data_IF_611441809358
#
_entry.id   IF_611441809358
#
_cell.length_a   1.000
_cell.length_b   1.000
_cell.length_c   1.000
_cell.angle_alpha   90.00
_cell.angle_beta   90.00
_cell.angle_gamma   90.00
#
_symmetry.space_group_name_H-M   'P 1'
#
loop_
_entity.id
_entity.type
_entity.pdbx_description
1 polymer ?
#
# COMPACT_ATOMS: atom_id res chain seq x y z
N UNK A 1 12.55 13.26 9.19
CA UNK A 1 11.06 13.62 9.31
C UNK A 1 10.62 12.58 10.47
N UNK A 2 9.97 12.87 11.43
CA UNK A 2 9.39 12.15 12.11
C UNK A 2 9.15 10.94 11.91
N UNK A 3 8.60 9.18 12.88
CA UNK A 3 8.47 8.27 12.03
C UNK A 3 7.15 8.40 11.99
N UNK A 4 6.08 9.17 12.71
CA UNK A 4 4.76 9.04 13.04
C UNK A 4 4.31 9.64 11.57
N UNK A 5 5.16 11.07 11.66
CA UNK A 5 5.10 11.60 10.13
C UNK A 5 5.45 10.73 8.49
N UNK A 6 6.11 10.00 8.62
CA UNK A 6 6.29 8.90 7.90
C UNK A 6 5.72 8.11 7.01
N UNK A 7 4.97 7.63 8.04
CA UNK A 7 3.94 6.54 8.20
C UNK A 7 2.83 6.94 7.78
N UNK A 8 2.12 8.04 8.18
CA UNK A 8 1.09 9.11 7.88
C UNK A 8 0.94 9.31 6.48
N UNK A 9 2.68 9.85 5.82
CA UNK A 9 2.38 10.54 4.98
C UNK A 9 2.46 9.48 3.46
N UNK A 10 3.06 8.34 3.95
CA UNK A 10 3.31 6.83 3.33
C UNK A 10 2.48 6.67 2.45
N UNK A 11 1.41 6.03 3.81
CA UNK A 11 -0.28 5.29 3.60
C UNK A 11 -0.79 6.69 2.89
N UNK A 12 -1.36 7.67 2.96
CA UNK A 12 -1.63 8.76 2.03
C UNK A 12 -1.13 8.30 0.36
N UNK A 13 0.81 8.95 0.47
CA UNK A 13 0.68 8.20 -0.96
C UNK A 13 0.12 6.91 -1.63
N UNK A 14 0.68 6.08 -1.03
CA UNK A 14 0.18 4.50 -1.29
C UNK A 14 -2.07 4.61 -1.27
N UNK A 15 -2.50 5.45 -0.77
CA UNK A 15 -3.78 5.43 -1.27
C UNK A 15 -3.89 6.31 -2.02
N UNK A 16 -2.97 7.32 -2.78
CA UNK A 16 -3.64 8.26 -3.55
C UNK A 16 -2.47 7.62 -4.94
N UNK A 17 -2.20 6.73 -4.96
CA UNK A 17 -1.43 6.18 -5.84
C UNK A 17 -2.11 4.63 -6.50
N UNK A 18 -2.78 3.94 -5.23
CA UNK A 18 -3.82 3.00 -6.05
C UNK A 18 -4.94 3.45 -6.57
N UNK A 19 -5.31 4.66 -6.06
CA UNK A 19 -6.76 5.50 -6.56
C UNK A 19 -6.30 5.55 -8.32
N UNK A 20 -5.35 6.02 -8.26
CA UNK A 20 -4.74 6.49 -9.66
C UNK A 20 -4.54 5.60 -10.44
N UNK A 21 -4.00 4.46 -10.20
CA UNK A 21 -3.91 3.03 -10.89
C UNK A 21 -5.02 2.60 -10.93
N UNK A 22 -6.14 2.88 -10.21
CA UNK A 22 -7.47 2.24 -10.35
C UNK A 22 -8.46 3.06 -12.02
N UNK A 23 -7.84 4.41 -11.56
CA UNK A 23 -8.33 5.51 -12.91
C UNK A 23 -7.75 4.66 -14.22
N UNK A 24 -6.84 4.48 -13.93
CA UNK A 24 -5.85 4.29 -15.57
C UNK A 24 -6.65 2.74 -16.14
N UNK A 25 -7.46 2.21 -15.45
CA UNK A 25 -7.88 1.01 -15.71
C UNK A 25 -9.58 1.15 -16.47
N UNK A 26 -9.45 2.42 -16.27
CA UNK A 26 -10.99 3.05 -17.33
C UNK A 26 -10.87 2.58 -18.78
N UNK A 27 -11.87 2.03 -19.26
CA UNK A 27 -11.62 1.67 -20.67
C UNK A 27 -11.56 3.45 -21.86
N UNK A 28 -10.33 3.17 -22.69
CA UNK A 28 -9.89 4.12 -22.93
C UNK A 28 -10.78 3.94 -24.57
N UNK A 29 -11.73 5.46 -24.71
CA UNK A 29 -12.39 5.91 -26.02
C UNK A 29 -11.09 6.69 -27.19
N UNK A 30 -9.86 6.86 -26.83
CA UNK A 30 -9.01 7.53 -27.95
C UNK A 30 -7.39 7.10 -27.46
N UNK A 31 -6.57 6.96 -28.60
CA UNK A 31 -5.37 6.92 -28.15
C UNK A 31 -4.72 7.75 -27.47
N UNK A 32 -5.08 8.62 -27.40
CA UNK A 32 -4.63 10.01 -26.53
C UNK A 32 -5.16 9.72 -24.64
N UNK A 33 -6.14 9.01 -24.94
CA UNK A 33 -6.74 8.48 -23.05
C UNK A 33 -5.62 7.16 -22.69
N UNK A 34 -5.34 6.44 -23.96
CA UNK A 34 -4.73 5.29 -23.35
C UNK A 34 -3.01 6.09 -22.75
N UNK A 35 -2.33 6.74 -24.03
CA UNK A 35 -1.03 7.08 -23.38
C UNK A 35 -1.06 8.11 -22.44
N UNK A 36 -2.28 8.40 -22.14
CA UNK A 36 -2.50 9.30 -20.64
C UNK A 36 -3.56 8.47 -19.33
N UNK A 37 -3.39 7.01 -19.72
CA UNK A 37 -4.09 6.16 -18.26
C UNK A 37 -2.59 5.42 -18.23
N UNK A 38 -1.95 4.81 -19.44
CA UNK A 38 -0.20 3.93 -19.12
C UNK A 38 0.35 5.36 -18.03
N UNK A 39 0.44 6.77 -18.52
CA UNK A 39 0.84 7.29 -17.45
C UNK A 39 0.53 7.50 -16.33
N UNK A 40 -0.40 7.21 -16.10
CA UNK A 40 -1.23 7.56 -14.71
C UNK A 40 -0.94 6.45 -14.01
N UNK A 41 -1.23 5.02 -14.59
CA UNK A 41 -0.64 3.80 -13.92
C UNK A 41 1.12 3.66 -13.31
N UNK A 42 1.95 4.29 -14.46
CA UNK A 42 3.18 4.43 -13.83
C UNK A 42 3.52 5.26 -12.54
N UNK A 43 2.87 6.65 -12.39
CA UNK A 43 2.35 7.82 -11.45
C UNK A 43 1.70 6.65 -10.50
N UNK A 44 1.10 5.88 -10.53
CA UNK A 44 0.28 5.38 -9.75
C UNK A 44 1.11 4.67 -8.57
N UNK A 45 1.16 3.21 -9.51
CA UNK A 45 3.08 2.47 -9.18
C UNK A 45 4.05 3.19 -7.78
N UNK A 46 4.36 4.58 -8.85
CA UNK A 46 5.82 5.59 -7.98
C UNK A 46 5.16 5.67 -7.09
N UNK A 47 4.22 6.11 -6.60
CA UNK A 47 3.54 6.60 -5.48
C UNK A 47 3.52 5.72 -4.01
N UNK A 48 2.91 4.67 -4.79
CA UNK A 48 2.71 3.25 -3.86
C UNK A 48 3.76 2.87 -3.87
N UNK A 49 5.24 2.88 -4.49
CA UNK A 49 6.36 2.00 -3.96
C UNK A 49 6.89 3.62 -3.10
N UNK A 50 6.59 4.11 -3.21
CA UNK A 50 7.22 5.42 -2.30
C UNK A 50 6.35 5.58 -1.17
N UNK A 51 5.03 5.37 -1.26
CA UNK A 51 4.28 5.48 0.12
C UNK A 51 4.66 4.41 1.17
N UNK A 52 4.44 2.79 0.27
CA UNK A 52 5.32 1.79 1.15
C UNK A 52 6.76 1.81 2.14
N UNK A 53 7.41 2.35 0.89
CA UNK A 53 8.43 2.15 1.78
C UNK A 53 8.84 3.71 2.53
N UNK A 54 8.30 4.50 2.53
CA UNK A 54 7.97 5.53 3.97
C UNK A 54 7.49 4.66 4.97
N UNK A 55 6.18 4.07 4.85
CA UNK A 55 5.37 3.46 6.34
C UNK A 55 6.66 2.39 6.42
N UNK A 56 7.42 1.60 5.82
CA UNK A 56 8.54 0.50 6.46
C UNK A 56 9.86 1.32 6.97
N UNK A 57 9.92 2.90 6.40
CA UNK A 57 11.16 3.38 7.00
C UNK A 57 10.94 3.95 8.01
N UNK A 58 9.37 4.55 8.32
CA UNK A 58 8.70 5.16 9.63
C UNK A 58 8.37 3.88 11.38
N UNK A 59 8.34 2.87 10.22
CA UNK A 59 8.16 1.98 11.79
C UNK A 59 10.18 1.68 12.08
N UNK A 60 10.38 1.52 13.72
CA UNK A 60 11.98 1.88 13.88
C UNK A 60 12.06 0.12 14.44
N UNK A 61 11.21 -0.90 14.75
CA UNK A 61 11.60 -1.98 15.10
C UNK A 61 10.66 -3.12 13.57
N UNK A 62 11.76 -4.31 13.43
CA UNK A 62 11.47 -5.32 12.76
C UNK A 62 10.23 -6.21 13.01
N UNK A 63 9.21 -5.77 11.58
CA UNK A 63 7.52 -6.34 11.70
C UNK A 63 7.28 -7.07 10.99
N UNK A 64 6.53 -7.61 10.56
CA UNK A 64 5.34 -8.57 9.28
C UNK A 64 5.39 -7.13 8.88
N UNK A 65 4.35 -5.99 9.31
CA UNK A 65 3.62 -5.14 8.68
C UNK A 65 5.14 -4.23 8.08
N UNK A 66 6.15 -3.77 8.51
CA UNK A 66 7.30 -3.50 7.94
C UNK A 66 8.20 -3.95 6.85
N UNK A 67 7.98 -5.57 6.66
CA UNK A 67 8.53 -6.35 5.98
C UNK A 67 7.51 -6.22 4.40
N UNK A 68 5.74 -6.60 5.49
CA UNK A 68 5.17 -6.77 4.21
C UNK A 68 5.08 -5.17 3.52
N UNK A 69 5.13 -4.15 3.68
CA UNK A 69 5.36 -3.22 3.31
C UNK A 69 7.15 -2.49 2.47
N UNK A 70 7.94 -3.24 2.75
CA UNK A 70 9.14 -3.10 1.91
C UNK A 70 8.67 -4.25 0.74
N UNK A 71 8.14 -5.70 0.56
CA UNK A 71 7.73 -5.99 0.00
C UNK A 71 6.53 -5.87 -1.23
N UNK A 72 5.70 -4.97 -0.65
CA UNK A 72 4.86 -4.06 -1.78
C UNK A 72 5.69 -2.76 -2.16
N UNK A 73 6.41 -2.38 -1.79
CA UNK A 73 7.11 -1.45 -2.39
C UNK A 73 8.10 -2.44 -3.56
N UNK A 74 8.55 -3.28 -3.25
CA UNK A 74 9.37 -3.90 -4.64
C UNK A 74 8.63 -4.51 -5.79
N UNK A 75 7.29 -5.28 -5.31
CA UNK A 75 6.38 -5.19 -6.18
C UNK A 75 5.68 -3.96 -7.15
N UNK A 76 5.56 -2.97 -6.30
CA UNK A 76 5.62 -1.91 -6.97
C UNK A 76 6.43 -1.14 -8.57
N UNK A 77 7.55 -1.36 -7.90
CA UNK A 77 8.49 -1.09 -8.51
C UNK A 77 8.75 -2.65 -9.87
N UNK A 78 8.13 -3.41 -9.80
CA UNK A 78 8.72 -4.48 -10.64
C UNK A 78 7.66 -4.44 -11.36
N UNK A 79 6.08 -3.58 -11.13
CA UNK A 79 5.21 -3.23 -11.86
C UNK A 79 5.53 -1.76 -13.06
N UNK A 80 6.46 -1.00 -12.23
CA UNK A 80 6.74 -0.02 -13.19
C UNK A 80 7.83 -0.71 -13.86
N UNK A 81 9.03 -1.54 -13.94
CA UNK A 81 9.88 -1.86 -14.36
C UNK A 81 9.15 -2.78 -15.54
N UNK A 82 7.99 -3.11 -15.86
CA UNK A 82 7.29 -3.96 -16.60
C UNK A 82 6.71 -2.77 -18.01
N UNK A 83 6.48 -1.69 -17.18
CA UNK A 83 5.65 -0.52 -17.81
C UNK A 83 6.43 0.49 -18.38
N UNK A 84 7.99 0.43 -18.16
CA UNK A 84 8.88 1.41 -18.21
C UNK A 84 10.15 1.06 -19.48
N UNK A 85 10.62 -0.24 -19.00
CA UNK A 85 11.97 -0.98 -19.74
C UNK A 85 10.79 -1.15 -21.52
N UNK A 86 11.95 -1.24 -22.32
CA UNK A 86 12.06 -1.58 -23.82
C UNK A 86 12.47 -2.50 -24.14
N UNK A 87 10.68 -3.28 -23.60
CA UNK A 87 11.19 -5.30 -23.62
C UNK A 87 10.42 -5.55 -24.55
N UNK A 88 10.14 -6.80 -24.78
CA UNK A 88 8.84 -7.82 -26.02
C UNK A 88 7.94 -7.62 -24.87
N UNK A 89 6.48 -7.21 -25.79
CA UNK A 89 5.38 -7.33 -24.72
C UNK A 89 4.67 -8.47 -23.85
N UNK A 90 5.10 -9.56 -23.94
CA UNK A 90 5.05 -10.36 -23.46
C UNK A 90 5.86 -10.29 -21.94
N UNK A 91 6.96 -9.90 -21.67
CA UNK A 91 7.92 -9.82 -21.05
C UNK A 91 7.33 -8.87 -20.03
N UNK A 92 7.00 -7.24 -20.57
CA UNK A 92 6.63 -6.39 -20.18
C UNK A 92 5.16 -7.07 -19.18
N UNK A 93 4.11 -7.55 -19.47
CA UNK A 93 3.20 -8.24 -19.04
C UNK A 93 3.73 -9.33 -17.99
N UNK A 94 4.56 -10.13 -18.39
CA UNK A 94 5.04 -10.48 -17.22
C UNK A 94 5.58 -10.47 -15.77
N UNK A 95 6.36 -9.05 -15.93
CA UNK A 95 6.93 -8.20 -15.26
C UNK A 95 5.91 -7.50 -14.31
N UNK A 96 4.59 -6.84 -14.90
CA UNK A 96 3.88 -6.55 -14.15
C UNK A 96 2.18 -7.32 -13.36
N UNK A 97 2.44 -8.68 -14.20
CA UNK A 97 2.17 -10.02 -13.40
C UNK A 97 2.94 -10.09 -12.12
N UNK A 98 4.33 -10.49 -12.09
CA UNK A 98 5.36 -10.70 -10.89
C UNK A 98 4.89 -9.77 -10.59
N UNK A 99 4.86 -7.94 -10.62
CA UNK A 99 4.99 -6.63 -9.56
C UNK A 99 3.53 -7.53 -8.77
N UNK A 100 2.30 -7.53 -9.56
CA UNK A 100 1.36 -7.44 -8.77
C UNK A 100 1.20 -8.91 -8.04
N UNK A 101 1.84 -9.91 -8.17
CA UNK A 101 1.91 -11.26 -7.24
C UNK A 101 3.17 -10.72 -6.31
N UNK A 102 3.68 -10.35 -5.56
CA UNK A 102 5.24 -9.63 -5.06
C UNK A 102 4.13 -8.39 -4.47
N UNK A 103 3.41 -7.99 -5.03
CA UNK A 103 2.20 -6.67 -3.80
C UNK A 103 1.45 -8.04 -2.90
N UNK A 104 0.71 -8.78 -3.89
CA UNK A 104 -0.32 -9.57 -3.01
C UNK A 104 0.52 -10.38 -2.06
N UNK A 105 1.81 -10.81 -2.13
CA UNK A 105 2.27 -11.35 -1.04
C UNK A 105 2.68 -10.13 -0.07
N UNK A 106 3.02 -9.12 -0.23
CA UNK A 106 3.63 -8.43 0.82
C UNK A 106 2.14 -7.55 1.57
N UNK A 107 1.23 -7.46 1.18
CA UNK A 107 -0.14 -7.50 1.58
C UNK A 107 -0.86 -8.06 2.62
N UNK A 108 -0.39 -9.60 2.32
CA UNK A 108 -0.61 -11.08 3.10
C UNK A 108 0.19 -10.76 4.26
N UNK A 109 1.36 -10.74 3.80
CA UNK A 109 2.37 -10.49 5.06
C UNK A 109 2.54 -9.51 6.09
N UNK A 110 2.24 -8.44 5.84
CA UNK A 110 1.73 -7.20 6.59
C UNK A 110 0.26 -7.96 7.71
N UNK A 111 -0.31 -8.76 7.26
CA UNK A 111 -1.25 -8.93 7.84
C UNK A 111 -0.59 -9.56 9.37
N UNK A 112 0.02 -10.21 9.41
CA UNK A 112 0.89 -11.16 10.75
C UNK A 112 0.82 -10.59 11.83
N UNK A 113 1.47 -9.41 12.37
CA UNK A 113 1.63 -8.59 13.53
C UNK A 113 -0.03 -8.04 13.86
N UNK A 114 -1.06 -7.61 13.02
CA UNK A 114 -2.42 -7.37 13.40
C UNK A 114 -3.08 -8.64 14.14
N UNK A 115 -1.93 -9.87 13.82
CA UNK A 115 -3.21 -10.96 14.41
C UNK A 115 -2.98 -11.25 15.92
N UNK A 116 -1.32 -10.69 16.17
CA UNK A 116 -0.96 -10.70 17.27
C UNK A 116 -0.92 -9.79 18.78
N UNK A 117 -2.15 -8.89 18.51
CA UNK A 117 -2.23 -7.76 19.26
C UNK A 117 -4.06 -6.97 18.57
N UNK A 118 -5.09 -8.21 19.05
CA UNK A 118 -6.32 -7.54 18.90
C UNK A 118 -6.74 -6.56 19.70
N UNK A 119 -6.22 -5.61 19.89
CA UNK A 119 -6.21 -4.51 21.03
C UNK A 119 -6.76 -2.71 20.48
N UNK A 120 -5.24 -2.87 19.75
CA UNK A 120 -4.63 -1.77 19.09
C UNK A 120 -5.73 -0.81 18.22
N UNK A 121 -5.69 0.64 18.30
CA UNK A 121 -6.89 1.31 17.55
C UNK A 121 -6.33 1.63 16.27
N UNK A 122 -6.75 1.29 15.24
CA UNK A 122 -7.21 1.70 13.46
C UNK A 122 -6.57 -0.24 13.37
N UNK A 123 -6.33 -0.83 13.71
CA UNK A 123 -5.71 -2.38 13.61
C UNK A 123 -7.20 -3.29 12.84
N UNK A 124 -8.12 -2.95 12.46
CA UNK A 124 -9.69 -3.45 12.19
C UNK A 124 -9.16 -2.92 10.73
N UNK A 125 -9.01 -1.73 10.69
CA UNK A 125 -9.11 -1.26 9.36
C UNK A 125 -7.62 -1.40 8.38
N UNK A 126 -6.65 -1.22 9.42
CA UNK A 126 -5.37 -2.62 8.67
C UNK A 126 -5.58 -3.58 8.21
N UNK A 127 -6.06 -4.70 9.27
CA UNK A 127 -6.50 -5.83 8.45
C UNK A 127 -7.14 -5.71 7.45
N UNK A 128 -8.47 -4.96 7.23
CA UNK A 128 -9.40 -4.92 5.93
C UNK A 128 -8.44 -4.36 5.38
N UNK A 129 -7.94 -3.23 5.41
CA UNK A 129 -6.92 -2.91 4.46
C UNK A 129 -5.88 -3.12 3.37
N UNK A 130 -4.88 -4.03 4.70
CA UNK A 130 -4.17 -5.13 3.83
C UNK A 130 -4.75 -6.12 3.28
N UNK A 131 -5.86 -6.92 3.28
CA UNK A 131 -6.53 -7.86 3.14
C UNK A 131 -6.72 -7.78 1.77
N UNK A 132 -7.51 -6.64 1.46
CA UNK A 132 -8.62 -5.73 0.61
C UNK A 132 -6.86 -5.68 -0.73
N UNK A 133 -6.08 -5.23 -0.13
CA UNK A 133 -5.09 -4.76 -1.08
C UNK A 133 -4.08 -6.52 -1.52
N UNK A 134 -4.24 -7.29 -0.48
CA UNK A 134 -3.24 -8.61 -1.33
C UNK A 134 -4.85 -9.54 -2.06
N UNK A 135 -6.15 -9.16 -1.95
CA UNK A 135 -7.11 -9.44 -2.67
C UNK A 135 -6.99 -9.14 -4.35
N UNK A 136 -6.89 -7.33 -4.06
CA UNK A 136 -6.85 -6.78 -5.37
C UNK A 136 -5.49 -7.01 -6.31
N UNK A 137 -4.41 -6.54 -5.44
CA UNK A 137 -3.25 -7.29 -6.34
C UNK A 137 -3.12 -9.05 -7.22
N UNK A 138 -4.03 -9.44 -6.22
CA UNK A 138 -4.32 -11.13 -6.90
C UNK A 138 -5.17 -11.14 -8.16
N UNK A 139 -5.80 -10.61 -8.21
CA UNK A 139 -6.99 -10.26 -9.23
C UNK A 139 -6.52 -9.55 -10.38
N UNK A 140 -5.78 -8.49 -9.71
CA UNK A 140 -4.62 -7.84 -10.85
C UNK A 140 -3.77 -9.04 -11.85
N UNK A 141 -3.40 -9.82 -10.95
CA UNK A 141 -1.97 -10.70 -11.52
C UNK A 141 -2.80 -12.05 -12.49
N UNK A 142 -3.92 -12.48 -11.70
CA UNK A 142 -4.50 -13.12 -12.18
C UNK A 142 -5.20 -12.57 -14.03
N UNK A 143 -5.64 -11.38 -13.82
CA UNK A 143 -6.45 -11.56 -14.86
C UNK A 143 -5.23 -10.98 -16.54
N UNK A 144 -4.53 -10.53 -15.93
CA UNK A 144 -2.96 -10.18 -16.57
C UNK A 144 -2.27 -11.45 -17.42
N UNK A 145 -2.56 -12.79 -15.99
CA UNK A 145 -2.31 -13.97 -16.47
C UNK A 145 -2.91 -14.64 -17.82
N UNK A 146 -4.57 -14.44 -18.10
CA UNK A 146 -5.55 -14.64 -18.52
C UNK A 146 -4.74 -14.05 -19.65
N UNK A 147 -5.13 -12.99 -19.94
CA UNK A 147 -4.61 -11.82 -21.06
C UNK A 147 -3.63 -12.58 -21.64
N UNK A 148 -2.12 -12.33 -20.92
CA UNK A 148 -0.93 -13.18 -21.44
C UNK A 148 -1.32 -14.07 -22.14
N UNK A 149 -2.02 -15.06 -21.69
CA UNK A 149 -2.33 -16.77 -22.64
C UNK A 149 -3.18 -16.28 -23.49
N UNK A 150 -3.76 -15.66 -23.36
CA UNK A 150 -4.89 -15.33 -25.05
C UNK A 150 -3.97 -14.72 -25.79
N UNK A 151 -2.92 -13.73 -25.72
CA UNK A 151 -1.82 -13.08 -26.61
C UNK A 151 -1.08 -14.18 -27.11
N UNK A 152 -0.33 -15.14 -26.18
CA UNK A 152 0.18 -16.26 -26.77
C UNK A 152 -0.30 -17.03 -27.45
N UNK A 153 -1.45 -17.08 -27.75
CA UNK A 153 -2.59 -17.77 -28.64
C UNK A 153 -2.89 -16.89 -29.80
N UNK A 154 -2.21 -15.98 -30.01
CA UNK A 154 -2.94 -15.46 -30.77
C UNK A 154 -4.35 -14.18 -30.54
N UNK A 155 -4.75 -14.14 -30.12
CA UNK A 155 -6.08 -13.72 -28.95
C UNK A 155 -6.12 -12.23 -28.92
N UNK A 156 -7.02 -11.61 -28.60
CA UNK A 156 -6.69 -9.68 -28.40
C UNK A 156 -5.87 -9.80 -26.84
N UNK A 157 -6.29 -10.68 -25.92
CA UNK A 157 -5.67 -10.42 -24.70
C UNK A 157 -6.21 -9.14 -23.70
N UNK A 158 -7.66 -9.07 -24.13
CA UNK A 158 -8.53 -7.91 -23.21
C UNK A 158 -9.72 -8.45 -22.68
N UNK A 159 -9.44 -9.61 -22.57
CA UNK A 159 -11.20 -10.58 -21.82
C UNK A 159 -11.25 -10.61 -20.29
N UNK A 160 -10.16 -10.69 -19.54
CA UNK A 160 -9.80 -10.33 -18.19
C UNK A 160 -9.53 -8.76 -17.51
N UNK A 161 -9.51 -7.37 -18.51
CA UNK A 161 -9.23 -6.18 -18.65
C UNK A 161 -10.70 -5.86 -17.26
N UNK A 162 -11.62 -6.21 -17.00
CA UNK A 162 -12.53 -6.52 -16.08
C UNK A 162 -12.02 -6.97 -14.65
N UNK A 163 -11.87 -8.00 -14.47
CA UNK A 163 -10.50 -8.36 -13.50
C UNK A 163 -9.82 -7.90 -12.84
N UNK A 164 -9.11 -7.19 -13.94
CA UNK A 164 -8.10 -5.84 -13.39
C UNK A 164 -8.16 -4.73 -12.69
N UNK A 165 -9.32 -4.46 -13.34
CA UNK A 165 -10.35 -3.36 -13.43
C UNK A 165 -10.48 -3.27 -11.99
N UNK A 166 -11.34 -4.60 -11.58
CA UNK A 166 -11.95 -5.32 -10.26
C UNK A 166 -11.02 -4.88 -8.89
N UNK A 167 -10.00 -5.77 -9.56
CA UNK A 167 -9.12 -5.73 -8.25
C UNK A 167 -8.46 -4.73 -8.25
N UNK A 168 -7.82 -3.55 -9.55
CA UNK A 168 -7.52 -2.17 -8.82
C UNK A 168 -8.29 -1.34 -8.25
N UNK A 169 -9.31 -1.80 -8.60
CA UNK A 169 -10.62 -0.96 -6.98
C UNK A 169 -10.61 -1.50 -5.96
N UNK A 170 -10.75 -2.71 -6.18
CA UNK A 170 -10.60 -2.99 -4.39
C UNK A 170 -9.49 -3.21 -3.41
N UNK A 171 -7.98 -2.90 -4.12
CA UNK A 171 -7.18 -2.48 -3.44
C UNK A 171 -6.71 -0.79 -3.43
N UNK A 172 -7.23 0.01 -4.10
CA UNK A 172 -7.68 1.39 -3.21
C UNK A 172 -8.48 1.44 -2.47
N UNK A 173 -9.76 0.72 -2.16
CA UNK A 173 -9.93 0.84 -1.36
C UNK A 173 -9.78 0.34 -0.01
N UNK A 174 -9.45 -1.19 -0.15
CA UNK A 174 -7.72 -0.93 0.64
C UNK A 174 -7.12 -0.55 1.45
N UNK A 175 -6.44 0.17 1.04
CA UNK A 175 -5.32 1.33 0.87
C UNK A 175 -5.86 2.81 1.60
N UNK A 176 -7.35 2.92 1.17
CA UNK A 176 -7.96 4.37 1.99
C UNK A 176 -8.43 3.47 3.25
N UNK A 177 -8.60 2.13 3.73
CA UNK A 177 -8.64 1.78 5.03
C UNK A 177 -7.46 1.63 5.54
N UNK A 178 -6.11 1.14 5.35
CA UNK A 178 -5.02 1.33 5.77
C UNK A 178 -4.58 2.52 6.25
N UNK A 179 -4.85 3.35 5.20
CA UNK A 179 -4.75 5.01 6.03
C UNK A 179 -5.71 5.41 7.23
N UNK A 180 -6.70 4.81 7.12
CA UNK A 180 -7.16 5.31 8.11
C UNK A 180 -7.12 4.69 9.57
N UNK A 181 -6.64 3.68 8.96
CA UNK A 181 -6.13 2.42 10.48
C UNK A 181 -4.75 3.48 11.04
N UNK A 182 -3.90 3.71 10.25
CA UNK A 182 -2.64 4.86 10.80
C UNK A 182 -2.62 5.75 10.97
N UNK A 183 -3.89 6.66 10.79
CA UNK A 183 -4.70 7.82 11.20
C UNK A 183 -5.00 7.78 12.56
N UNK A 184 -5.34 6.42 12.69
CA UNK A 184 -6.14 6.30 14.32
C UNK A 184 -5.23 6.04 15.14
N UNK A 185 -4.01 4.76 15.03
CA UNK A 185 -3.16 4.31 15.69
C UNK A 185 -1.98 4.97 15.62
N UNK A 186 -1.76 6.21 15.05
CA UNK A 186 -0.92 7.19 15.55
C UNK A 186 -1.51 8.68 16.56
N UNK A 187 -3.05 8.75 15.92
CA UNK A 187 -3.26 10.03 16.76
C UNK A 187 -3.47 9.14 18.49
N UNK A 188 -3.61 8.03 18.54
CA UNK A 188 -3.73 7.02 19.83
C UNK A 188 -2.23 6.94 20.40
N UNK A 189 -1.22 7.36 20.09
CA UNK A 189 0.05 7.13 20.15
C UNK A 189 0.50 8.90 20.73
N UNK A 190 -0.21 9.86 20.13
CA UNK A 190 0.37 10.79 20.70
C UNK A 190 -0.53 11.61 21.73
N UNK A 191 -2.12 10.86 21.73
CA UNK A 191 -2.70 10.82 23.26
C UNK A 191 -1.85 10.22 24.56
N UNK A 192 -1.75 8.83 23.90
CA UNK A 192 -0.62 8.59 25.40
C UNK A 192 0.24 8.91 25.33
N UNK A 193 1.15 8.84 24.73
CA UNK A 193 3.06 9.94 24.93
C UNK A 193 2.56 11.10 25.72
N UNK A 194 1.46 11.86 25.41
CA UNK A 194 0.88 13.59 26.23
C UNK A 194 0.63 13.06 27.44
N UNK A 195 -0.05 12.14 27.94
CA UNK A 195 -0.25 11.81 29.32
C UNK A 195 0.59 11.27 30.07
N UNK A 196 1.54 10.82 29.74
CA UNK A 196 3.00 10.06 30.62
C UNK A 196 3.72 11.88 30.99
N UNK A 197 3.74 12.74 29.60
CA UNK A 197 4.51 13.83 29.83
C UNK A 197 3.94 14.32 31.26
N UNK A 198 2.75 14.19 31.08
CA UNK A 198 2.23 15.05 31.79
C UNK A 198 2.33 15.08 33.65
N UNK A 199 2.02 13.47 33.51
CA UNK A 199 2.18 12.89 34.95
C UNK A 199 3.79 12.92 34.99
N UNK A 200 5.21 12.56 34.39
CA UNK A 200 6.27 12.98 35.13
C UNK A 200 6.50 14.50 35.59
N UNK A 201 6.01 15.92 35.14
CA UNK A 201 5.65 16.71 35.23
C UNK A 201 5.15 16.97 36.75
N UNK A 202 3.81 16.54 36.65
CA UNK A 202 3.68 16.13 37.89
C UNK A 202 4.64 15.98 38.94
N UNK A 203 5.22 14.47 38.48
CA UNK A 203 5.74 13.62 40.21
C UNK A 203 6.85 14.86 40.39
N UNK A 204 7.38 15.27 38.93
CA UNK A 204 8.46 16.21 39.49
C UNK A 204 8.44 17.80 40.04
N UNK A 205 7.09 17.88 39.88
CA UNK A 205 6.52 19.00 40.80
C UNK A 205 6.30 18.78 41.84
N UNK A 206 5.47 17.26 42.28
CA UNK A 206 5.37 16.84 43.62
C UNK A 206 6.29 16.26 44.40
N UNK A 207 7.61 15.81 43.83
CA UNK A 207 9.05 16.24 44.97
C UNK A 207 9.99 17.36 45.45
N UNK A 208 9.49 18.09 44.07
CA UNK A 208 10.49 19.32 44.73
C UNK A 208 9.48 20.34 45.79
N UNK A 209 7.90 19.89 46.15
CA UNK A 209 7.40 20.44 46.90
C UNK A 209 7.71 19.91 48.29
N UNK A 210 7.83 18.58 48.52
CA UNK A 210 8.63 17.72 49.54
C UNK A 210 9.78 18.03 49.96
N UNK A 211 10.95 18.30 49.56
CA UNK A 211 12.02 19.15 49.68
C UNK A 211 12.26 20.37 50.34
N UNK A 212 10.65 21.31 50.46
CA UNK A 212 11.01 22.37 50.71
C UNK A 212 10.79 22.35 52.33
N UNK A 213 9.45 21.42 53.14
CA UNK A 213 9.66 21.39 54.01
C UNK A 213 10.58 20.79 55.46
#
# INVERSE_FOLDING_TARGET
MDNQLKEIIGAALAAIGTIISAVSTIPAKSKKMEKLFDGLDIVGNSLQATGNALEAEGQSEPSLEKAGNEIQAIGNITVIAGLILDLEEENEDKLVIAGNWIQALGGATALGDEFEDPTAAGQLFNIYGNLLQAIGNSLQAIGGTINLREKERGESGDSANNIIAAGSWIQAVGSVLSLIGQLQEENQEISSGSSDESDDLNSKSFIAKEKVN
#
